data_IF_677153205858
#
_entry.id   IF_677153205858
#
_cell.length_a   1.000
_cell.length_b   1.000
_cell.length_c   1.000
_cell.angle_alpha   90.00
_cell.angle_beta   90.00
_cell.angle_gamma   90.00
#
_symmetry.space_group_name_H-M   'P 1'
#
loop_
_entity.id
_entity.type
_entity.pdbx_description
1 polymer ?
#
# COMPACT_ATOMS: atom_id res chain seq x y z
N UNK A 1 20.28 -12.21 -4.87
CA UNK A 1 19.65 -11.61 -3.90
C UNK A 1 18.78 -12.09 -2.98
N UNK A 2 19.67 -12.55 -1.40
CA UNK A 2 18.86 -13.34 -0.17
C UNK A 2 18.40 -11.84 0.60
N UNK A 3 17.02 -12.06 0.13
CA UNK A 3 16.22 -11.39 1.49
C UNK A 3 15.75 -12.25 2.65
N UNK A 4 16.51 -12.10 4.47
CA UNK A 4 16.10 -12.63 5.22
C UNK A 4 14.70 -12.37 5.33
N UNK A 5 13.07 -12.99 4.85
CA UNK A 5 11.98 -12.94 5.11
C UNK A 5 11.34 -13.21 6.84
N UNK A 6 12.42 -12.96 7.78
CA UNK A 6 12.23 -13.67 9.39
C UNK A 6 10.71 -12.41 9.50
N UNK A 7 10.52 -11.41 8.85
CA UNK A 7 9.07 -10.78 9.84
C UNK A 7 7.62 -11.61 9.09
N UNK A 8 8.06 -12.45 7.66
CA UNK A 8 6.66 -12.87 7.85
C UNK A 8 6.82 -14.69 7.78
N UNK A 9 8.08 -14.91 8.92
CA UNK A 9 7.99 -15.92 9.39
C UNK A 9 8.56 -15.96 10.97
N UNK A 10 8.40 -14.68 11.68
CA UNK A 10 8.37 -15.09 12.75
C UNK A 10 7.46 -14.52 13.35
N UNK A 11 5.90 -15.32 14.57
CA UNK A 11 5.34 -15.31 15.31
C UNK A 11 4.87 -13.67 15.93
N UNK A 12 6.11 -13.53 16.58
CA UNK A 12 6.80 -12.03 17.14
C UNK A 12 6.48 -11.02 16.27
N UNK A 13 6.91 -11.40 15.17
CA UNK A 13 6.90 -10.05 13.97
C UNK A 13 5.35 -10.01 13.59
N UNK A 14 5.80 -10.48 11.87
CA UNK A 14 4.65 -10.65 10.93
C UNK A 14 3.85 -11.78 10.93
N UNK A 15 4.27 -13.09 11.39
CA UNK A 15 3.43 -14.10 10.96
C UNK A 15 2.63 -14.60 11.71
N UNK A 16 1.58 -13.78 11.74
CA UNK A 16 0.12 -13.85 12.16
C UNK A 16 -0.99 -15.09 11.48
N UNK A 17 -1.57 -15.31 11.98
CA UNK A 17 -2.46 -16.38 11.74
C UNK A 17 -3.68 -16.48 10.40
N UNK A 18 -4.22 -14.59 10.52
CA UNK A 18 -4.81 -14.86 9.34
C UNK A 18 -3.86 -13.97 8.24
N UNK A 19 -2.48 -13.55 8.14
CA UNK A 19 -2.13 -13.27 6.89
C UNK A 19 -1.79 -14.35 6.42
N UNK A 20 -2.35 -15.19 5.33
CA UNK A 20 -1.52 -16.40 4.68
C UNK A 20 -0.19 -16.13 3.56
N UNK A 21 -0.18 -15.16 3.56
CA UNK A 21 0.48 -14.75 2.08
C UNK A 21 0.28 -15.39 0.81
N UNK A 22 -0.64 -15.04 0.27
CA UNK A 22 -1.58 -15.82 -0.56
C UNK A 22 -2.11 -14.56 -1.29
N UNK A 23 -1.92 -15.10 -2.66
CA UNK A 23 -2.58 -14.18 -4.01
C UNK A 23 -3.31 -14.46 -4.64
N UNK A 24 -4.36 -14.55 -5.38
CA UNK A 24 -5.24 -14.62 -6.28
C UNK A 24 -4.35 -14.58 -7.79
N UNK A 25 -4.42 -16.00 -8.09
CA UNK A 25 -3.46 -16.05 -9.78
C UNK A 25 -3.92 -15.25 -11.11
N UNK A 26 -5.20 -14.82 -10.99
CA UNK A 26 -5.85 -14.04 -11.91
C UNK A 26 -5.12 -12.35 -11.41
N UNK A 27 -4.67 -12.16 -10.55
CA UNK A 27 -4.23 -10.70 -10.57
C UNK A 27 -2.95 -10.39 -10.77
N UNK A 28 -2.03 -11.24 -11.40
CA UNK A 28 -0.69 -11.12 -11.35
C UNK A 28 -0.67 -10.26 -13.39
N UNK A 29 -1.62 -10.41 -14.08
CA UNK A 29 -1.71 -10.12 -15.04
C UNK A 29 -1.81 -8.53 -14.94
N UNK A 30 -2.40 -7.88 -13.89
CA UNK A 30 -2.56 -6.38 -13.62
C UNK A 30 -1.42 -6.20 -12.49
N UNK A 31 -1.10 -6.95 -11.46
CA UNK A 31 0.15 -6.48 -11.20
C UNK A 31 1.19 -6.24 -11.93
N UNK A 32 1.96 -7.19 -12.40
CA UNK A 32 3.08 -7.07 -13.36
C UNK A 32 2.88 -5.75 -14.67
N UNK A 33 1.60 -5.55 -14.94
CA UNK A 33 1.43 -4.26 -15.50
C UNK A 33 1.03 -3.31 -14.82
N UNK A 34 1.05 -2.94 -13.95
CA UNK A 34 0.54 -1.93 -12.97
C UNK A 34 2.06 -0.78 -13.57
N UNK A 35 1.54 0.83 -13.51
CA UNK A 35 2.15 1.41 -13.44
C UNK A 35 2.44 2.66 -12.38
N UNK A 36 3.35 2.59 -11.60
CA UNK A 36 2.48 3.26 -10.40
C UNK A 36 3.76 4.70 -10.29
N UNK A 37 4.27 4.82 -11.49
CA UNK A 37 5.25 6.05 -11.43
C UNK A 37 4.75 6.84 -12.44
N UNK A 38 4.11 6.64 -13.49
CA UNK A 38 3.70 7.90 -14.38
C UNK A 38 2.68 8.69 -13.75
N UNK A 39 1.85 8.61 -12.94
CA UNK A 39 0.88 9.32 -12.41
C UNK A 39 1.02 10.47 -11.32
N UNK A 40 2.76 10.03 -11.20
CA UNK A 40 3.28 10.52 -9.97
C UNK A 40 3.01 11.94 -10.72
N UNK A 41 3.26 12.69 -11.85
CA UNK A 41 3.02 14.53 -12.40
C UNK A 41 1.25 14.93 -12.06
N UNK A 42 0.32 14.05 -11.55
CA UNK A 42 -1.23 14.34 -11.51
C UNK A 42 -1.18 14.52 -9.70
N UNK A 43 -0.15 14.29 -9.11
CA UNK A 43 -0.36 14.24 -7.48
C UNK A 43 0.09 15.82 -6.95
N UNK A 44 -1.00 16.41 -6.96
CA UNK A 44 -0.46 18.13 -6.13
C UNK A 44 -0.92 18.12 -4.76
N UNK A 45 -1.34 16.93 -4.19
CA UNK A 45 -1.53 16.85 -2.77
C UNK A 45 0.05 16.37 -2.04
N UNK A 46 0.10 17.50 -0.86
CA UNK A 46 0.96 17.43 -0.15
C UNK A 46 1.54 16.20 0.25
N UNK A 47 3.20 15.69 -0.11
CA UNK A 47 3.29 14.10 0.47
C UNK A 47 4.46 14.39 0.54
N UNK A 48 4.60 13.15 1.76
CA UNK A 48 5.79 12.90 2.13
C UNK A 48 6.11 11.09 2.30
N UNK A 49 7.49 11.13 1.55
CA UNK A 49 8.03 9.65 1.28
C UNK A 49 9.25 9.91 3.08
N UNK A 50 8.92 8.27 3.51
CA UNK A 50 10.03 7.79 4.46
C UNK A 50 10.15 7.34 3.86
N UNK A 51 11.68 6.49 3.87
CA UNK A 51 12.23 5.31 3.00
C UNK A 51 13.84 5.07 3.50
N UNK A 52 14.33 4.29 2.84
CA UNK A 52 15.71 3.60 2.89
C UNK A 52 16.56 3.25 1.31
N UNK A 53 17.89 3.15 1.72
CA UNK A 53 18.46 2.67 0.16
C UNK A 53 18.27 1.18 0.72
N UNK A 54 18.18 0.61 1.73
CA UNK A 54 18.02 -1.03 2.04
C UNK A 54 16.07 -1.36 1.88
N UNK A 55 15.17 -0.66 1.52
CA UNK A 55 13.78 -0.91 1.42
C UNK A 55 13.92 -1.06 -0.09
N UNK A 56 12.53 -1.87 -0.64
CA UNK A 56 12.57 -2.04 -1.98
C UNK A 56 12.32 -1.10 -3.25
N UNK A 57 12.90 -1.28 -3.77
CA UNK A 57 12.92 0.08 -5.02
C UNK A 57 12.96 1.37 -4.87
N UNK A 58 13.86 1.62 -3.87
CA UNK A 58 14.46 3.43 -3.46
C UNK A 58 14.76 3.93 -4.52
N UNK A 59 14.96 3.54 -5.83
CA UNK A 59 14.72 4.62 -6.89
C UNK A 59 13.62 4.76 -7.40
N UNK A 60 12.77 3.96 -7.56
CA UNK A 60 11.22 4.54 -7.93
C UNK A 60 10.95 5.34 -6.70
N UNK A 61 11.27 5.43 -5.27
CA UNK A 61 10.68 6.66 -4.16
C UNK A 61 10.97 7.82 -5.23
N UNK A 62 12.68 7.85 -5.28
CA UNK A 62 12.78 8.97 -5.92
C UNK A 62 12.59 9.24 -6.99
N UNK A 63 11.99 8.58 -8.14
CA UNK A 63 11.45 9.10 -9.71
C UNK A 63 10.25 9.40 -9.10
N UNK A 64 8.99 9.02 -8.39
CA UNK A 64 7.61 9.18 -7.93
C UNK A 64 7.62 10.69 -6.96
N UNK A 65 9.27 10.73 -6.46
CA UNK A 65 9.03 12.23 -5.39
C UNK A 65 9.17 13.26 -6.25
N UNK A 66 10.82 13.11 -7.12
CA UNK A 66 10.60 13.81 -8.23
C UNK A 66 9.55 14.55 -9.31
N UNK A 67 8.85 13.39 -9.68
CA UNK A 67 7.85 14.00 -10.27
C UNK A 67 6.80 14.61 -9.73
N UNK A 68 6.31 14.69 -8.24
CA UNK A 68 5.43 15.28 -8.02
C UNK A 68 5.03 16.99 -8.59
N UNK A 69 3.79 16.79 -8.73
CA UNK A 69 3.58 18.07 -8.90
C UNK A 69 3.55 19.46 -7.76
N UNK A 70 2.92 18.43 -6.51
CA UNK A 70 2.69 19.39 -5.35
C UNK A 70 3.72 19.21 -4.27
N UNK A 71 3.08 19.88 -3.31
CA UNK A 71 4.44 20.23 -2.03
C UNK A 71 4.54 18.52 -1.67
N UNK A 72 6.11 18.50 -1.72
CA UNK A 72 6.89 17.16 -1.14
C UNK A 72 7.86 17.46 -0.27
N UNK A 73 7.77 15.98 0.65
CA UNK A 73 8.98 16.06 1.48
C UNK A 73 9.66 14.46 1.49
N UNK A 74 11.24 14.37 1.90
CA UNK A 74 11.50 13.23 1.52
C UNK A 74 12.41 12.99 2.83
N UNK A 75 12.29 11.81 3.48
CA UNK A 75 13.11 11.43 4.94
C UNK A 75 13.55 10.13 4.54
N UNK A 76 15.32 10.52 4.37
CA UNK A 76 15.39 8.85 4.61
C UNK A 76 16.28 8.59 4.87
N UNK A 77 16.69 7.33 5.32
CA UNK A 77 16.38 6.63 6.62
C UNK A 77 17.52 6.01 6.53
N UNK A 78 17.96 5.01 7.74
CA UNK A 78 18.57 3.36 7.17
C UNK A 78 17.80 1.96 7.59
N UNK A 79 17.72 1.17 7.50
CA UNK A 79 16.82 -0.08 8.10
C UNK A 79 16.24 -0.76 6.71
N UNK A 80 15.81 -1.84 6.47
CA UNK A 80 15.31 -2.61 5.69
C UNK A 80 14.15 -2.13 5.51
N UNK A 81 13.02 -2.84 4.39
CA UNK A 81 11.83 -2.40 4.48
C UNK A 81 11.10 -2.98 5.35
N UNK A 82 11.24 -4.02 6.11
CA UNK A 82 9.95 -4.24 7.51
C UNK A 82 10.59 -3.70 8.80
N UNK A 83 11.55 -3.29 8.86
CA UNK A 83 12.08 -2.64 9.90
C UNK A 83 11.25 -1.26 9.98
N UNK A 84 10.49 -0.49 8.70
CA UNK A 84 9.51 0.02 9.10
C UNK A 84 8.06 -0.24 9.29
N UNK A 85 8.07 -1.32 9.30
CA UNK A 85 6.54 -2.02 9.35
C UNK A 85 6.02 -2.21 11.39
N UNK A 86 7.53 -2.73 11.81
CA UNK A 86 7.39 -2.89 13.34
C UNK A 86 8.68 -2.56 14.27
N UNK A 87 9.98 -1.78 13.91
CA UNK A 87 11.11 -2.25 14.82
C UNK A 87 10.37 -0.25 15.21
N UNK A 88 10.49 -0.12 16.75
CA UNK A 88 10.10 1.38 17.43
C UNK A 88 10.56 2.34 16.97
N UNK A 89 12.04 2.41 16.81
CA UNK A 89 12.46 3.54 15.85
C UNK A 89 12.46 4.23 14.97
N UNK A 90 12.08 2.78 13.61
CA UNK A 90 11.50 3.14 12.71
C UNK A 90 10.67 3.88 12.35
N UNK A 91 9.56 3.09 13.06
CA UNK A 91 8.29 3.60 13.10
C UNK A 91 8.08 4.45 13.81
N UNK A 92 8.21 5.50 15.04
CA UNK A 92 8.87 6.24 15.44
C UNK A 92 9.11 7.57 14.56
N UNK A 93 9.98 7.27 14.10
CA UNK A 93 11.01 8.29 13.18
C UNK A 93 9.67 8.33 12.03
N UNK A 94 8.60 7.79 11.52
CA UNK A 94 7.67 7.76 10.26
C UNK A 94 6.74 8.47 10.90
N UNK A 95 6.12 8.12 12.19
CA UNK A 95 5.16 8.81 12.95
C UNK A 95 5.38 10.48 13.35
N UNK A 96 6.78 10.57 13.85
CA UNK A 96 7.01 12.12 13.82
C UNK A 96 7.46 12.96 12.59
N UNK A 97 7.60 12.25 11.43
CA UNK A 97 7.98 12.62 10.27
C UNK A 97 6.70 12.95 9.86
N UNK A 98 5.18 12.68 10.12
CA UNK A 98 3.75 12.90 9.50
C UNK A 98 3.34 14.54 10.00
N UNK A 99 2.89 15.47 9.56
CA UNK A 99 2.40 16.43 9.55
C UNK A 99 1.72 16.54 10.50
N UNK A 100 1.19 17.14 11.58
CA UNK A 100 0.09 17.41 12.61
C UNK A 100 -0.84 17.20 11.99
N UNK A 101 -1.57 18.26 11.02
CA UNK A 101 -2.89 18.01 10.47
C UNK A 101 -3.00 16.57 9.91
N UNK A 102 -2.04 15.94 9.34
CA UNK A 102 -2.42 14.17 8.96
C UNK A 102 -2.62 13.48 10.31
N UNK A 103 -2.47 13.83 11.51
CA UNK A 103 -2.96 13.38 12.88
C UNK A 103 -4.37 13.92 13.11
N UNK A 104 -5.32 13.99 12.74
CA UNK A 104 -6.91 13.51 12.81
C UNK A 104 -6.99 12.11 13.75
N UNK A 105 -7.88 12.11 14.69
CA UNK A 105 -8.19 11.21 15.65
C UNK A 105 -8.28 9.82 14.77
N UNK A 106 -7.55 8.66 15.07
CA UNK A 106 -7.63 7.42 14.06
C UNK A 106 -9.17 7.54 14.57
N UNK A 107 -10.01 7.67 14.57
CA UNK A 107 -11.57 7.03 14.68
C UNK A 107 -12.45 7.09 13.26
N UNK A 108 -11.49 6.85 12.53
CA UNK A 108 -11.92 6.79 10.79
C UNK A 108 -11.67 5.68 10.91
N UNK A 109 -12.47 5.13 10.36
CA UNK A 109 -12.64 3.49 9.64
C UNK A 109 -12.34 3.99 7.87
N UNK A 110 -11.61 2.75 7.22
CA UNK A 110 -11.92 3.03 5.60
C UNK A 110 -13.26 3.69 4.74
N UNK A 111 -14.48 2.75 5.62
CA UNK A 111 -15.23 3.53 5.55
C UNK A 111 -15.66 5.05 5.12
N UNK A 112 -15.29 5.44 6.52
CA UNK A 112 -15.68 6.80 6.66
C UNK A 112 -14.70 7.48 5.71
N UNK A 113 -13.44 7.22 5.13
CA UNK A 113 -12.63 7.82 4.14
C UNK A 113 -13.10 8.00 2.84
N UNK A 114 -13.97 7.24 2.10
CA UNK A 114 -14.93 6.97 1.32
C UNK A 114 -16.38 7.42 1.34
N UNK A 115 -16.68 7.87 2.47
CA UNK A 115 -18.49 8.76 2.66
C UNK A 115 -19.45 7.38 2.67
N UNK A 116 -18.81 6.57 2.92
CA UNK A 116 -19.82 4.94 2.59
C UNK A 116 -20.41 4.51 3.95
N UNK A 117 -21.24 3.87 4.04
CA UNK A 117 -21.65 2.90 4.81
C UNK A 117 -21.18 1.89 4.91
N UNK A 118 -20.92 1.03 6.20
CA UNK A 118 -20.07 -0.21 6.13
C UNK A 118 -21.23 -0.94 5.57
N UNK A 119 -21.09 -2.21 4.69
CA UNK A 119 -21.82 -3.22 4.12
C UNK A 119 -21.12 -4.83 4.05
N UNK A 120 -21.99 -5.63 4.76
CA UNK A 120 -21.62 -7.14 4.87
C UNK A 120 -22.43 -7.29 3.21
N UNK A 121 -21.44 -7.65 2.11
CA UNK A 121 -21.82 -8.50 0.69
C UNK A 121 -21.40 -9.71 0.50
N UNK A 122 -22.27 -10.57 0.10
CA UNK A 122 -22.01 -11.64 -0.11
C UNK A 122 -20.48 -12.07 -1.24
N UNK A 123 -19.60 -13.13 -1.29
CA UNK A 123 -18.66 -13.24 -2.04
C UNK A 123 -19.07 -13.30 -3.25
N UNK A 124 -19.77 -14.25 -3.90
CA UNK A 124 -20.84 -14.45 -4.82
C UNK A 124 -21.18 -12.76 -5.26
N UNK A 125 -22.12 -12.03 -4.42
CA UNK A 125 -22.36 -10.66 -5.31
C UNK A 125 -21.46 -9.67 -5.11
N UNK A 126 -20.27 -10.02 -4.88
CA UNK A 126 -18.97 -9.03 -5.11
C UNK A 126 -18.47 -9.22 -6.64
N UNK A 127 -18.38 -10.81 -6.51
CA UNK A 127 -17.71 -10.99 -7.53
C UNK A 127 -18.65 -10.87 -8.64
N UNK A 128 -20.12 -10.72 -8.95
CA UNK A 128 -21.46 -10.36 -9.93
C UNK A 128 -21.09 -8.78 -10.22
N UNK A 129 -20.69 -7.78 -9.01
CA UNK A 129 -20.71 -6.60 -9.28
C UNK A 129 -19.34 -6.36 -10.23
N UNK A 130 -18.38 -7.04 -10.38
CA UNK A 130 -17.08 -7.06 -10.89
C UNK A 130 -17.09 -7.57 -12.39
N UNK A 131 -18.21 -7.96 -12.91
CA UNK A 131 -18.45 -8.87 -14.30
C UNK A 131 -18.81 -7.62 -14.76
N UNK A 132 -17.96 -7.56 -16.24
CA UNK A 132 -17.52 -6.43 -16.77
C UNK A 132 -16.46 -5.57 -17.13
N UNK A 133 -16.06 -5.59 -15.52
CA UNK A 133 -15.30 -4.26 -15.87
C UNK A 133 -13.69 -5.09 -15.94
N UNK A 134 -13.69 -6.61 -15.56
CA UNK A 134 -12.17 -7.19 -16.14
C UNK A 134 -12.30 -7.78 -17.25
N UNK A 135 -11.74 -7.27 -18.27
CA UNK A 135 -11.20 -8.18 -19.33
C UNK A 135 -11.97 -10.14 -19.11
N UNK A 136 -12.88 -10.90 -19.95
CA UNK A 136 -12.82 -12.37 -19.91
C UNK A 136 -13.91 -12.84 -19.07
N UNK A 137 -14.55 -12.08 -17.61
CA UNK A 137 -15.40 -12.08 -17.16
C UNK A 137 -16.64 -13.07 -18.04
N UNK A 138 -17.16 -14.08 -17.07
CA UNK A 138 -18.66 -14.97 -18.13
C UNK A 138 -19.57 -13.83 -18.15
N UNK A 139 -20.41 -13.40 -18.76
CA UNK A 139 -21.55 -12.83 -18.97
C UNK A 139 -22.71 -14.16 -18.75
N UNK A 140 -23.24 -13.75 -17.58
CA UNK A 140 -24.46 -15.54 -17.89
C UNK A 140 -25.24 -14.88 -19.18
N UNK A 141 -25.13 -15.81 -19.62
CA UNK A 141 -26.14 -16.37 -20.74
C UNK A 141 -27.32 -15.90 -20.90
N UNK A 142 -28.36 -14.81 -21.07
CA UNK A 142 -30.00 -14.88 -21.66
C UNK A 142 -30.45 -15.75 -21.85
#
# INVERSE_FOLDING_TARGET
MYFELDYYADPSRGAVPLWRNEMAELSWLYWLTFDGLSAAGRVSTPTLFVHSDDCVLPDNAHTVHNGLAGPKQLVWAEGGQTDFYDRPDHVALAVDAAPSTSRRPCDWTYTDLWGGEPAEIAADDLVEQWQGLLPGSPRRGT
#
